data_IF_301406921749
#
_entry.id   IF_301406921749
#
_cell.length_a   1.000
_cell.length_b   1.000
_cell.length_c   1.000
_cell.angle_alpha   90.00
_cell.angle_beta   90.00
_cell.angle_gamma   90.00
#
_symmetry.space_group_name_H-M   'P 1'
#
loop_
_entity.id
_entity.type
_entity.pdbx_description
1 polymer ?
#
# COMPACT_ATOMS: atom_id res chain seq x y z
N UNK A 1 -13.65 -5.02 -13.24
CA UNK A 1 -12.50 -5.86 -13.34
C UNK A 1 -11.10 -4.93 -13.26
N UNK A 2 -10.27 -5.30 -12.89
CA UNK A 2 -8.93 -4.60 -12.41
C UNK A 2 -7.76 -4.56 -13.36
N UNK A 3 -6.97 -3.29 -13.82
CA UNK A 3 -6.04 -3.84 -14.28
C UNK A 3 -4.74 -4.04 -13.04
N UNK A 4 -3.69 -5.24 -13.36
CA UNK A 4 -3.17 -5.28 -12.08
C UNK A 4 -1.78 -4.57 -12.25
N UNK A 5 -1.89 -3.73 -10.76
CA UNK A 5 -0.62 -3.30 -10.19
C UNK A 5 1.01 -3.47 -10.70
N UNK A 6 1.79 -2.77 -11.09
CA UNK A 6 3.09 -3.19 -12.09
C UNK A 6 3.86 -4.76 -11.35
N UNK A 7 3.76 -5.39 -11.57
CA UNK A 7 4.42 -6.96 -11.02
C UNK A 7 5.71 -6.41 -11.57
N UNK A 8 6.96 -6.49 -11.08
CA UNK A 8 8.38 -6.02 -11.39
C UNK A 8 8.45 -7.78 -11.89
N UNK A 9 8.89 -7.92 -12.54
CA UNK A 9 9.10 -9.27 -13.81
C UNK A 9 10.81 -8.94 -13.83
N UNK A 10 11.33 -9.87 -12.84
CA UNK A 10 12.71 -10.65 -12.71
C UNK A 10 12.83 -11.48 -13.39
N UNK A 11 13.13 -11.15 -15.07
CA UNK A 11 13.70 -12.37 -16.02
C UNK A 11 15.48 -12.52 -15.52
N UNK A 12 15.53 -13.73 -14.76
CA UNK A 12 16.86 -13.68 -14.71
C UNK A 12 17.19 -15.18 -15.92
N UNK A 13 18.13 -14.32 -16.69
CA UNK A 13 18.43 -15.23 -17.84
C UNK A 13 20.08 -15.39 -17.76
N UNK A 14 20.27 -17.15 -17.47
CA UNK A 14 21.75 -16.99 -17.34
C UNK A 14 22.31 -17.73 -18.66
N UNK A 15 22.78 -16.95 -19.80
CA UNK A 15 23.95 -17.85 -20.61
C UNK A 15 24.87 -18.04 -20.78
N UNK A 16 25.96 -19.26 -20.24
CA UNK A 16 27.24 -19.30 -20.60
C UNK A 16 27.42 -19.77 -21.61
N UNK A 17 28.76 -19.45 -22.10
CA UNK A 17 30.00 -19.83 -22.88
C UNK A 17 30.20 -19.25 -24.23
N UNK A 18 31.33 -18.66 -24.37
CA UNK A 18 32.37 -19.00 -25.43
C UNK A 18 33.58 -18.36 -24.95
N UNK A 19 34.81 -19.21 -24.48
CA UNK A 19 35.85 -19.13 -24.70
C UNK A 19 36.62 -18.88 -26.06
N UNK A 20 37.91 -17.77 -25.55
CA UNK A 20 38.87 -17.65 -26.54
C UNK A 20 40.24 -17.92 -25.61
N UNK A 21 41.18 -19.06 -26.30
CA UNK A 21 42.05 -19.10 -25.95
C UNK A 21 43.33 -18.29 -25.96
N UNK A 22 44.51 -18.08 -25.11
CA UNK A 22 45.24 -17.55 -25.45
C UNK A 22 46.90 -18.44 -24.50
N UNK A 23 47.39 -19.49 -25.01
CA UNK A 23 48.48 -20.04 -24.32
C UNK A 23 50.10 -19.15 -23.82
N UNK A 24 50.80 -19.80 -23.46
CA UNK A 24 51.34 -20.62 -21.49
C UNK A 24 52.86 -19.76 -21.41
N UNK A 25 52.86 -19.36 -20.08
CA UNK A 25 54.21 -19.84 -19.59
C UNK A 25 54.63 -20.01 -17.95
N UNK A 26 54.78 -21.18 -17.83
CA UNK A 26 56.19 -21.01 -16.84
C UNK A 26 55.73 -21.30 -14.88
N UNK A 27 55.41 -22.06 -14.53
CA UNK A 27 55.13 -22.90 -12.88
C UNK A 27 56.68 -22.65 -12.10
N UNK A 28 56.43 -22.42 -11.15
CA UNK A 28 57.30 -23.73 -10.47
C UNK A 28 56.44 -23.53 -9.26
N UNK A 29 57.07 -24.79 -8.29
CA UNK A 29 55.86 -25.86 -7.52
C UNK A 29 55.67 -25.56 -5.71
N UNK A 30 54.56 -25.66 -5.21
CA UNK A 30 54.37 -26.30 -4.10
C UNK A 30 54.10 -25.38 -3.28
N UNK A 31 53.02 -25.99 -1.88
CA UNK A 31 52.58 -27.58 -1.70
C UNK A 31 51.40 -27.26 -1.37
N UNK A 32 50.43 -28.68 -1.26
CA UNK A 32 49.07 -29.11 -0.93
C UNK A 32 48.42 -28.31 0.13
N UNK A 33 47.52 -28.38 0.12
CA UNK A 33 45.84 -28.54 0.97
C UNK A 33 45.60 -29.34 2.34
N UNK A 34 45.68 -28.83 3.60
CA UNK A 34 45.08 -30.12 4.36
C UNK A 34 43.08 -30.50 3.92
N UNK A 35 43.03 -31.32 4.34
CA UNK A 35 42.31 -31.98 3.72
C UNK A 35 40.42 -32.09 4.59
N UNK A 36 39.66 -32.19 3.61
CA UNK A 36 38.09 -31.65 4.22
C UNK A 36 37.47 -32.40 4.98
N UNK A 37 36.60 -32.36 6.25
CA UNK A 37 36.16 -33.20 7.16
C UNK A 37 34.87 -32.20 6.98
N UNK A 38 33.68 -33.29 6.26
CA UNK A 38 32.50 -33.31 6.67
C UNK A 38 31.18 -33.99 6.84
N UNK A 39 30.81 -33.60 8.14
CA UNK A 39 30.37 -33.87 8.59
C UNK A 39 29.32 -34.95 8.49
N UNK A 40 29.12 -36.24 8.64
CA UNK A 40 28.11 -37.00 7.62
C UNK A 40 26.51 -37.06 8.41
N UNK A 41 25.47 -37.34 7.31
CA UNK A 41 24.54 -36.94 8.15
C UNK A 41 23.82 -38.68 8.06
N UNK A 42 22.98 -38.47 9.04
CA UNK A 42 22.53 -39.91 9.48
C UNK A 42 20.96 -40.60 8.35
N UNK A 43 21.02 -42.00 8.30
CA UNK A 43 20.16 -42.01 7.06
C UNK A 43 18.66 -42.16 7.51
N UNK A 44 17.56 -41.43 6.64
CA UNK A 44 16.41 -41.71 6.80
C UNK A 44 15.68 -43.46 7.12
N UNK A 45 14.43 -43.87 7.76
CA UNK A 45 14.72 -45.23 7.42
C UNK A 45 12.74 -44.93 6.65
N UNK A 46 13.22 -45.80 5.60
CA UNK A 46 12.26 -46.03 4.74
C UNK A 46 11.14 -46.68 5.58
N UNK A 47 9.99 -46.16 5.50
CA UNK A 47 8.96 -47.20 5.84
C UNK A 47 7.72 -47.28 5.02
N UNK A 48 7.30 -48.64 4.90
CA UNK A 48 6.69 -49.65 4.14
C UNK A 48 5.51 -49.31 3.91
N UNK A 49 4.26 -48.89 2.99
CA UNK A 49 3.35 -48.99 2.78
C UNK A 49 2.65 -50.48 2.50
N UNK A 50 2.25 -51.20 3.99
CA UNK A 50 0.92 -51.73 4.37
C UNK A 50 -0.22 -51.19 3.67
N UNK A 51 -0.66 -52.11 2.71
CA UNK A 51 -2.06 -52.03 2.22
C UNK A 51 -2.85 -53.01 3.35
N UNK A 52 -3.69 -52.51 4.00
CA UNK A 52 -4.48 -53.25 4.77
C UNK A 52 -5.94 -53.73 3.60
N UNK A 53 -6.39 -55.03 3.32
CA UNK A 53 -7.45 -55.56 2.71
C UNK A 53 -7.95 -55.61 3.47
N UNK A 54 -9.33 -55.02 3.95
CA UNK A 54 -10.20 -55.20 4.47
C UNK A 54 -11.38 -55.76 3.60
N UNK A 55 -12.36 -57.23 4.06
CA UNK A 55 -13.36 -57.79 3.53
C UNK A 55 -14.56 -56.96 3.44
N UNK A 56 -15.01 -56.72 2.62
CA UNK A 56 -16.52 -56.13 2.06
C UNK A 56 -17.77 -57.10 2.75
N UNK A 57 -18.40 -56.58 3.92
CA UNK A 57 -19.09 -56.83 3.88
C UNK A 57 -20.34 -56.24 3.41
N UNK A 58 -20.79 -57.00 2.29
CA UNK A 58 -22.08 -56.14 1.91
C UNK A 58 -23.56 -56.51 3.03
N UNK A 59 -24.16 -55.50 3.38
CA UNK A 59 -25.30 -55.51 4.40
C UNK A 59 -26.19 -54.98 3.96
N UNK A 60 -27.06 -55.47 3.31
CA UNK A 60 -28.52 -55.66 2.66
C UNK A 60 -29.03 -54.34 2.78
N UNK A 61 -29.34 -53.37 1.77
CA UNK A 61 -30.03 -52.45 1.66
C UNK A 61 -31.91 -52.36 2.18
N UNK A 62 -31.77 -51.94 3.67
CA UNK A 62 -33.34 -51.83 3.80
C UNK A 62 -33.67 -49.93 3.58
N UNK A 63 -34.42 -49.89 3.35
CA UNK A 63 -34.87 -48.92 2.75
C UNK A 63 -36.06 -47.83 4.15
N UNK A 64 -35.41 -47.42 4.70
CA UNK A 64 -36.42 -46.64 6.06
C UNK A 64 -35.80 -44.72 5.20
N UNK A 65 -37.30 -44.41 5.02
CA UNK A 65 -37.36 -42.58 4.82
C UNK A 65 -36.11 -42.03 6.01
N UNK A 66 -35.84 -41.08 5.76
CA UNK A 66 -35.31 -39.99 6.97
C UNK A 66 -36.64 -39.46 7.19
N UNK A 67 -36.84 -39.44 8.23
CA UNK A 67 -38.14 -38.34 8.57
C UNK A 67 -37.26 -36.83 8.47
N UNK A 68 -37.75 -35.81 8.30
CA UNK A 68 -37.23 -34.34 8.19
C UNK A 68 -36.82 -33.74 9.72
N UNK A 69 -35.19 -33.85 8.95
CA UNK A 69 -34.25 -33.27 10.03
C UNK A 69 -34.61 -31.49 9.11
N UNK A 70 -35.40 -30.99 10.18
CA UNK A 70 -35.82 -29.59 9.68
C UNK A 70 -34.39 -29.15 10.05
N UNK A 71 -34.10 -28.66 8.72
CA UNK A 71 -32.82 -27.24 7.82
C UNK A 71 -33.64 -26.02 9.11
N UNK A 72 -33.01 -25.82 10.31
CA UNK A 72 -33.21 -24.26 10.77
C UNK A 72 -32.01 -23.61 9.80
N UNK A 73 -32.50 -23.19 8.89
CA UNK A 73 -32.38 -22.01 8.04
C UNK A 73 -31.69 -21.07 8.65
N UNK A 74 -30.61 -20.53 8.63
CA UNK A 74 -30.08 -19.41 9.56
C UNK A 74 -30.59 -18.59 8.57
N UNK A 75 -31.25 -17.51 9.05
CA UNK A 75 -31.77 -16.26 8.14
C UNK A 75 -30.40 -15.84 7.22
N UNK A 76 -30.16 -15.79 6.18
CA UNK A 76 -29.48 -15.27 5.23
C UNK A 76 -29.74 -13.56 5.23
N UNK A 77 -29.18 -12.98 6.19
CA UNK A 77 -29.48 -11.86 6.00
C UNK A 77 -29.50 -11.00 5.07
N UNK A 78 -30.60 -10.07 4.85
CA UNK A 78 -30.65 -9.74 3.95
C UNK A 78 -29.53 -8.45 3.39
N UNK A 79 -29.24 -8.72 1.89
CA UNK A 79 -28.13 -8.08 1.22
C UNK A 79 -28.48 -6.66 1.97
N UNK A 80 -27.16 -5.78 2.49
CA UNK A 80 -27.88 -4.52 3.71
C UNK A 80 -28.39 -3.23 2.34
N UNK A 81 -29.34 -3.46 2.23
CA UNK A 81 -30.09 -1.84 1.35
C UNK A 81 -29.22 -0.90 1.92
N UNK A 82 -28.78 0.21 1.62
CA UNK A 82 -28.05 1.30 1.89
C UNK A 82 -26.58 1.14 2.10
N UNK A 83 -25.79 -0.08 1.77
CA UNK A 83 -24.46 -0.27 2.06
C UNK A 83 -23.64 0.66 0.66
N UNK A 84 -22.65 1.35 1.22
CA UNK A 84 -22.03 1.98 0.07
C UNK A 84 -21.54 1.05 -0.95
N UNK A 85 -21.19 0.94 -2.02
CA UNK A 85 -19.88 -0.14 -3.32
C UNK A 85 -19.06 -0.15 -2.25
N UNK A 86 -18.26 -1.59 -1.95
CA UNK A 86 -16.40 -1.21 -1.72
C UNK A 86 -16.51 -0.72 0.07
N UNK A 87 -17.12 -0.67 0.23
CA UNK A 87 -17.11 0.00 2.03
C UNK A 87 -16.11 -0.93 2.68
N UNK A 88 -15.65 -2.16 2.10
CA UNK A 88 -14.79 -2.54 2.93
C UNK A 88 -13.55 -2.65 2.91
N UNK A 89 -13.79 -2.52 1.27
CA UNK A 89 -11.67 -2.26 1.01
C UNK A 89 -11.50 -1.10 1.28
N UNK A 90 -12.45 0.42 0.83
CA UNK A 90 -12.22 1.30 1.29
C UNK A 90 -11.68 1.69 2.76
N UNK A 91 -12.19 0.96 3.96
CA UNK A 91 -11.96 1.11 5.27
C UNK A 91 -10.82 -0.24 5.50
N UNK A 92 -10.39 -0.91 4.37
CA UNK A 92 -8.87 -1.13 4.95
C UNK A 92 -8.27 -0.55 4.14
N UNK A 93 -8.19 0.55 3.76
CA UNK A 93 -7.51 1.16 2.67
C UNK A 93 -7.37 2.23 3.87
N UNK A 94 -8.31 3.07 4.37
CA UNK A 94 -8.08 4.25 5.77
C UNK A 94 -7.03 3.88 6.50
N UNK A 95 -7.87 2.41 6.98
CA UNK A 95 -7.03 1.87 8.22
C UNK A 95 -5.89 1.52 8.33
N UNK A 96 -5.25 1.25 6.97
CA UNK A 96 -3.98 1.17 6.94
C UNK A 96 -2.95 2.42 6.35
N UNK A 97 -3.82 2.97 5.53
CA UNK A 97 -2.85 4.57 5.70
C UNK A 97 -2.93 5.06 7.09
N UNK A 98 -3.63 5.23 8.06
CA UNK A 98 -3.72 5.41 9.20
C UNK A 98 -2.58 4.63 10.11
N UNK A 99 -2.65 3.11 9.90
CA UNK A 99 -1.26 2.28 9.83
C UNK A 99 0.29 3.11 9.70
N UNK A 100 0.04 3.07 8.45
CA UNK A 100 2.02 3.58 7.94
C UNK A 100 1.78 4.86 8.47
N UNK A 101 1.09 6.05 8.49
CA UNK A 101 1.20 7.30 9.08
C UNK A 101 1.64 7.47 10.60
N UNK A 102 1.00 6.60 11.70
CA UNK A 102 1.19 6.06 13.19
C UNK A 102 2.05 5.58 13.18
N UNK A 103 2.82 4.40 12.39
CA UNK A 103 4.43 3.76 12.63
C UNK A 103 5.44 4.67 12.28
N UNK A 104 5.11 5.71 11.29
CA UNK A 104 5.99 6.63 11.26
C UNK A 104 7.89 6.24 10.83
N UNK A 105 7.51 5.22 9.90
CA UNK A 105 8.49 4.08 9.83
C UNK A 105 8.64 4.02 8.39
N UNK A 106 9.47 4.19 7.69
CA UNK A 106 9.81 4.30 5.70
C UNK A 106 10.06 2.67 5.70
N UNK A 107 11.07 2.11 6.63
CA UNK A 107 10.88 0.65 6.43
C UNK A 107 9.99 -0.48 7.17
N UNK A 108 8.76 0.23 7.52
CA UNK A 108 7.57 -0.63 7.51
C UNK A 108 6.20 -0.11 6.67
N UNK A 109 6.80 0.25 5.89
CA UNK A 109 5.53 0.78 5.11
C UNK A 109 4.68 -0.78 4.38
N UNK A 110 3.52 -0.20 4.79
CA UNK A 110 2.88 -1.79 3.90
C UNK A 110 1.76 -1.00 3.10
N UNK A 111 1.16 -2.15 1.90
CA UNK A 111 0.49 -2.06 1.28
C UNK A 111 -0.77 -3.36 1.55
N UNK A 112 -1.97 -2.79 0.91
CA UNK A 112 -3.30 -3.75 1.01
C UNK A 112 -3.41 -4.85 0.33
N UNK A 113 -2.97 -6.07 0.47
CA UNK A 113 -3.55 -7.67 0.10
C UNK A 113 -4.61 -7.78 -0.28
N UNK A 114 -5.53 -7.86 0.47
CA UNK A 114 -6.76 -8.49 0.25
C UNK A 114 -7.71 -8.13 1.48
N UNK A 115 -9.31 -8.10 1.78
CA UNK A 115 -9.94 -8.20 2.70
C UNK A 115 -10.14 -9.74 2.98
N UNK A 116 -10.15 -9.88 3.77
CA UNK A 116 -10.17 -11.29 4.43
C UNK A 116 -11.60 -11.58 4.84
N UNK A 117 -11.87 -10.85 5.75
CA UNK A 117 -13.14 -11.22 6.46
C UNK A 117 -13.71 -9.26 6.86
N UNK A 118 -15.15 -9.11 6.85
CA UNK A 118 -15.97 -7.50 7.01
C UNK A 118 -17.36 -7.76 7.28
N UNK A 119 -18.17 -6.84 8.18
CA UNK A 119 -19.12 -6.34 8.55
C UNK A 119 -18.83 -4.97 8.14
N UNK A 120 -20.36 -4.26 8.18
CA UNK A 120 -20.71 -3.04 8.18
C UNK A 120 -22.05 -2.49 8.67
N UNK A 121 -21.95 -1.29 9.27
CA UNK A 121 -23.38 -1.20 9.64
C UNK A 121 -23.28 0.18 9.63
N UNK A 122 -24.46 0.28 9.16
CA UNK A 122 -24.84 2.02 8.57
C UNK A 122 -25.92 2.77 9.39
N UNK A 123 -25.41 3.43 10.51
CA UNK A 123 -26.30 4.66 10.86
C UNK A 123 -26.92 5.74 10.01
N UNK A 124 -28.01 5.78 9.34
CA UNK A 124 -28.26 7.12 8.52
C UNK A 124 -28.24 8.42 9.16
N UNK A 125 -28.00 8.38 10.33
CA UNK A 125 -28.04 9.80 11.12
C UNK A 125 -26.55 9.89 11.62
N UNK A 126 -25.82 9.15 12.10
CA UNK A 126 -24.04 8.98 12.64
C UNK A 126 -22.97 8.93 11.47
N UNK A 127 -23.30 8.04 10.69
CA UNK A 127 -22.09 7.20 9.72
C UNK A 127 -22.45 5.78 9.35
N UNK A 128 -20.99 5.32 9.29
CA UNK A 128 -21.03 3.69 8.27
C UNK A 128 -19.85 3.43 9.56
N UNK A 129 -20.09 2.19 10.24
CA UNK A 129 -19.10 1.30 11.19
C UNK A 129 -18.39 0.25 10.32
N UNK A 130 -17.68 0.02 10.38
CA UNK A 130 -16.74 -1.12 9.43
C UNK A 130 -16.18 -1.64 10.56
N UNK A 131 -16.37 -3.15 10.87
CA UNK A 131 -15.34 -4.35 11.49
C UNK A 131 -14.75 -4.87 10.37
N UNK A 132 -13.10 -5.27 10.01
CA UNK A 132 -12.82 -5.49 9.00
C UNK A 132 -11.41 -6.49 9.87
N UNK A 133 -11.20 -7.22 8.56
CA UNK A 133 -9.66 -8.31 8.71
C UNK A 133 -9.48 -8.03 7.33
N UNK A 134 -7.81 -8.13 7.07
CA UNK A 134 -7.01 -7.78 5.97
C UNK A 134 -5.75 -7.71 5.84
N UNK A 135 -4.86 -8.68 5.16
CA UNK A 135 -4.04 -8.84 4.91
C UNK A 135 -3.19 -7.71 4.08
N UNK A 136 -2.14 -7.72 4.59
CA UNK A 136 -0.91 -6.36 4.23
C UNK A 136 0.11 -7.11 3.78
N UNK A 137 0.83 -6.25 2.67
CA UNK A 137 2.68 -6.88 2.12
C UNK A 137 3.29 -5.50 2.45
N UNK A 138 4.41 -6.29 2.62
CA UNK A 138 5.49 -5.05 2.68
C UNK A 138 5.68 -4.35 1.11
N UNK A 139 5.44 -3.06 1.67
CA UNK A 139 5.60 -2.19 0.23
C UNK A 139 6.49 -2.46 -0.62
N UNK A 140 7.75 -2.57 -0.58
CA UNK A 140 8.88 -2.51 -1.45
C UNK A 140 9.91 -3.78 -0.20
N UNK A 141 9.26 -5.32 -0.67
CA UNK A 141 10.35 -6.62 -0.11
C UNK A 141 11.57 -6.46 -1.35
N UNK A 142 12.63 -6.56 0.03
CA UNK A 142 14.00 -6.38 -0.86
C UNK A 142 14.40 -8.01 -0.77
N UNK A 143 14.01 -9.34 -0.48
CA UNK A 143 14.19 -10.87 -0.05
C UNK A 143 12.90 -11.58 -0.17
N UNK A 144 13.14 -12.72 -0.38
CA UNK A 144 11.81 -13.91 0.00
C UNK A 144 11.83 -14.06 1.23
N UNK A 145 10.40 -13.50 1.85
CA UNK A 145 10.12 -13.77 3.11
C UNK A 145 8.57 -13.88 3.29
N UNK A 146 8.21 -13.88 4.55
CA UNK A 146 6.67 -14.09 4.57
C UNK A 146 5.85 -12.64 4.71
N UNK A 147 5.33 -12.83 3.34
CA UNK A 147 4.73 -11.46 2.41
C UNK A 147 3.85 -10.64 3.65
N UNK A 148 3.51 -11.81 4.52
CA UNK A 148 1.51 -11.22 4.62
C UNK A 148 1.07 -10.94 6.23
N UNK A 149 0.98 -9.76 6.18
CA UNK A 149 0.93 -9.19 7.58
C UNK A 149 -0.88 -9.22 7.86
N UNK A 150 -1.10 -9.97 8.87
CA UNK A 150 -2.82 -9.84 9.01
C UNK A 150 -3.04 -9.22 10.35
N UNK A 151 -4.26 -8.11 9.76
CA UNK A 151 -4.90 -7.00 10.11
C UNK A 151 -5.97 -6.85 10.53
N UNK A 152 -6.16 -6.12 11.64
CA UNK A 152 -7.80 -6.22 12.13
C UNK A 152 -7.98 -4.55 12.61
N UNK A 153 -9.14 -4.35 11.88
CA UNK A 153 -9.39 -2.70 12.36
C UNK A 153 -11.12 -2.39 12.61
N UNK A 154 -11.74 -1.45 12.97
CA UNK A 154 -12.59 -0.53 13.13
C UNK A 154 -12.33 0.19 12.45
N UNK A 155 -13.30 1.03 11.80
CA UNK A 155 -13.30 2.20 11.20
C UNK A 155 -14.40 2.53 10.86
N UNK A 156 -15.21 4.01 11.77
CA UNK A 156 -16.08 5.00 11.33
C UNK A 156 -16.13 6.08 10.88
N UNK A 157 -17.04 6.27 9.34
CA UNK A 157 -16.95 6.61 8.61
C UNK A 157 -18.33 7.78 9.04
N UNK A 158 -17.80 8.93 9.53
CA UNK A 158 -18.88 10.13 9.84
C UNK A 158 -19.58 10.41 8.50
N UNK A 159 -20.93 10.38 8.20
CA UNK A 159 -21.32 10.98 7.47
C UNK A 159 -20.91 12.51 6.88
N UNK A 160 -20.60 12.65 5.78
CA UNK A 160 -20.24 13.59 4.79
C UNK A 160 -19.13 14.07 5.38
N UNK A 161 -18.15 13.72 6.22
CA UNK A 161 -16.90 14.25 6.97
C UNK A 161 -16.12 13.40 6.43
N UNK A 162 -14.79 13.91 6.08
CA UNK A 162 -13.48 12.98 5.90
C UNK A 162 -12.93 13.12 7.26
N UNK A 163 -11.75 12.15 7.45
CA UNK A 163 -10.80 11.78 8.51
C UNK A 163 -11.66 11.03 9.69
N UNK A 164 -12.16 9.48 8.59
CA UNK A 164 -12.51 8.76 9.09
C UNK A 164 -12.13 7.79 11.00
N UNK A 165 -12.39 7.94 11.48
CA UNK A 165 -11.88 7.28 13.00
C UNK A 165 -11.26 5.84 12.60
N UNK A 166 -10.34 5.16 13.02
CA UNK A 166 -9.48 4.40 13.13
C UNK A 166 -9.04 3.66 14.40
N UNK A 167 -9.39 2.73 14.72
CA UNK A 167 -8.81 1.41 15.43
C UNK A 167 -8.03 0.15 14.72
N UNK A 168 -6.66 0.22 14.70
CA UNK A 168 -6.23 -1.00 13.93
C UNK A 168 -5.21 -1.67 14.77
N UNK A 169 -5.27 -2.76 14.35
CA UNK A 169 -4.09 -3.64 15.36
C UNK A 169 -3.41 -4.84 13.83
N UNK A 170 -2.27 -4.64 13.84
CA UNK A 170 -1.57 -5.62 12.67
C UNK A 170 -0.43 -6.21 13.65
N UNK A 171 -0.50 -7.32 12.74
CA UNK A 171 0.79 -8.44 13.35
C UNK A 171 1.86 -7.93 12.79
N UNK A 172 2.95 -8.08 13.20
CA UNK A 172 4.41 -7.50 13.59
C UNK A 172 4.94 -8.10 12.35
N UNK A 173 5.17 -7.64 11.24
CA UNK A 173 6.31 -8.14 9.68
C UNK A 173 7.82 -8.34 9.99
N UNK A 174 7.97 -6.85 11.05
CA UNK A 174 9.38 -7.27 11.17
C UNK A 174 10.01 -6.96 12.33
N UNK A 175 11.45 -7.65 12.65
CA UNK A 175 11.89 -7.39 13.89
C UNK A 175 11.74 -5.74 14.05
N UNK A 176 11.67 -5.08 15.50
CA UNK A 176 12.17 -3.78 15.62
C UNK A 176 13.37 -3.34 15.82
N UNK A 177 14.55 -4.00 16.06
CA UNK A 177 16.09 -3.59 16.04
C UNK A 177 16.04 -3.71 14.77
N UNK A 178 15.78 -4.67 13.61
CA UNK A 178 16.38 -3.99 12.69
C UNK A 178 15.60 -3.26 11.51
N UNK A 179 14.33 -3.06 12.12
CA UNK A 179 13.56 -1.98 11.02
C UNK A 179 14.12 -0.37 11.91
N UNK A 180 15.00 -0.58 13.02
CA UNK A 180 15.51 0.70 13.68
C UNK A 180 16.76 0.84 13.12
N UNK A 181 17.37 -0.11 12.81
CA UNK A 181 18.46 0.47 12.00
C UNK A 181 18.56 0.55 10.99
N UNK A 182 17.78 -0.17 9.71
CA UNK A 182 17.14 0.57 8.71
C UNK A 182 16.74 1.79 8.50
N UNK A 183 15.93 2.11 9.40
CA UNK A 183 15.60 3.66 9.42
C UNK A 183 16.85 4.71 9.50
N UNK A 184 17.25 4.63 10.77
CA UNK A 184 18.78 5.54 10.52
C UNK A 184 19.60 5.42 9.73
N UNK A 185 19.94 4.32 9.21
CA UNK A 185 20.51 4.81 7.69
C UNK A 185 19.64 5.24 7.15
N UNK A 186 18.29 5.42 6.69
CA UNK A 186 17.79 6.01 5.69
C UNK A 186 17.57 7.33 6.40
N UNK A 187 17.73 7.92 7.96
CA UNK A 187 18.20 9.23 8.36
C UNK A 187 19.32 9.67 7.34
N UNK A 188 20.52 8.79 8.14
CA UNK A 188 21.65 10.00 7.66
C UNK A 188 22.04 9.90 5.80
N UNK A 189 20.95 8.79 5.33
CA UNK A 189 21.45 9.17 3.61
C UNK A 189 20.89 10.76 3.28
N UNK A 190 19.41 10.64 4.07
CA UNK A 190 18.28 11.70 3.51
C UNK A 190 19.02 12.83 4.62
N UNK A 191 19.91 13.40 5.10
CA UNK A 191 20.49 14.34 5.64
C UNK A 191 21.78 14.50 4.80
N UNK A 192 22.31 13.97 4.01
CA UNK A 192 22.95 14.39 3.47
C UNK A 192 22.72 14.77 1.76
N UNK A 193 21.69 14.49 1.42
CA UNK A 193 21.02 14.31 0.00
C UNK A 193 21.20 16.22 -0.47
N UNK A 194 21.73 16.29 -1.61
CA UNK A 194 21.13 17.64 -2.13
C UNK A 194 20.18 17.69 -2.42
N UNK A 195 19.06 19.07 -1.91
CA UNK A 195 17.80 19.63 -2.23
C UNK A 195 18.25 20.89 -2.48
N UNK A 196 17.25 22.37 -3.17
CA UNK A 196 15.87 21.12 -3.72
C UNK A 196 16.38 20.12 -5.03
N UNK A 197 14.96 19.72 -5.04
CA UNK A 197 14.96 18.98 -6.50
C UNK A 197 13.59 19.33 -7.07
N UNK A 198 13.66 19.92 -8.03
CA UNK A 198 12.51 20.49 -8.57
C UNK A 198 12.40 19.84 -9.88
N UNK A 199 10.69 19.39 -10.18
CA UNK A 199 10.27 19.34 -11.72
C UNK A 199 10.87 17.50 -12.30
N UNK A 200 10.82 17.04 -10.61
CA UNK A 200 10.96 15.65 -11.24
C UNK A 200 9.75 14.78 -11.12
N UNK A 201 9.55 13.67 -11.90
CA UNK A 201 8.60 12.38 -11.50
C UNK A 201 9.17 11.25 -10.86
N UNK A 202 8.62 10.84 -10.17
CA UNK A 202 9.33 10.05 -8.93
C UNK A 202 7.75 9.22 -8.84
N UNK A 203 7.22 8.12 -9.46
CA UNK A 203 7.96 7.41 -10.83
C UNK A 203 7.92 8.40 -11.78
N UNK A 204 8.91 7.52 -13.02
CA UNK A 204 8.63 8.46 -13.92
C UNK A 204 6.93 7.62 -15.07
N UNK A 205 7.35 8.25 -16.44
CA UNK A 205 5.84 8.01 -17.31
C UNK A 205 6.00 6.73 -17.35
N UNK A 206 6.67 5.46 -17.30
CA UNK A 206 6.84 4.27 -17.23
C UNK A 206 6.35 3.66 -16.02
N UNK A 207 6.53 3.78 -15.06
CA UNK A 207 6.38 3.47 -13.52
C UNK A 207 7.45 3.24 -12.77
N UNK A 208 8.83 3.55 -13.57
CA UNK A 208 10.09 3.42 -12.95
C UNK A 208 10.80 4.14 -11.60
N UNK A 209 11.19 3.78 -10.54
CA UNK A 209 11.71 4.53 -9.53
C UNK A 209 13.49 4.21 -9.86
N UNK A 210 13.96 5.16 -9.54
CA UNK A 210 15.69 4.81 -9.80
C UNK A 210 15.90 4.64 -8.15
N UNK A 211 17.00 3.40 -8.24
CA UNK A 211 17.01 3.02 -6.29
C UNK A 211 17.35 4.34 -5.62
N UNK A 212 18.02 4.94 -5.94
CA UNK A 212 18.73 6.34 -5.32
C UNK A 212 17.60 7.29 -4.92
N UNK A 213 16.98 7.21 -5.71
CA UNK A 213 15.45 8.04 -5.18
C UNK A 213 14.11 7.31 -4.63
N UNK A 214 14.40 6.07 -4.77
CA UNK A 214 13.44 5.73 -3.70
C UNK A 214 13.34 5.71 -2.18
N UNK A 215 14.41 6.19 -1.38
CA UNK A 215 14.29 6.52 0.10
C UNK A 215 13.08 7.89 0.07
N UNK A 216 13.59 8.85 -1.12
CA UNK A 216 12.54 9.91 -0.86
C UNK A 216 10.87 9.67 -1.42
N UNK A 217 10.56 8.92 -2.28
CA UNK A 217 9.89 8.24 -2.92
C UNK A 217 8.90 7.17 -1.32
N UNK A 218 9.34 6.85 -0.59
CA UNK A 218 9.61 6.25 0.93
C UNK A 218 8.82 7.03 2.04
N UNK A 219 9.56 8.59 1.89
CA UNK A 219 9.10 9.42 2.56
C UNK A 219 8.38 10.13 2.50
N UNK A 220 7.86 10.02 0.74
CA UNK A 220 6.19 10.91 0.03
C UNK A 220 5.20 10.17 0.54
N UNK A 221 5.46 8.90 0.37
CA UNK A 221 4.39 7.93 0.48
C UNK A 221 4.23 7.77 1.77
N UNK A 222 4.76 7.72 2.85
CA UNK A 222 4.88 8.01 4.54
C UNK A 222 3.84 9.15 4.91
N UNK A 223 4.14 10.45 4.42
CA UNK A 223 3.66 11.49 4.22
C UNK A 223 2.41 11.53 3.80
N UNK A 224 2.09 10.87 2.24
CA UNK A 224 0.87 11.11 1.56
C UNK A 224 -0.26 10.06 2.62
N UNK A 225 0.34 8.91 3.02
CA UNK A 225 -0.66 8.33 4.24
C UNK A 225 -1.31 9.21 4.80
N UNK A 226 -0.36 10.15 5.75
CA UNK A 226 -1.57 10.94 6.78
C UNK A 226 -2.76 11.51 5.67
N UNK A 227 -2.54 12.15 4.10
CA UNK A 227 -3.69 13.00 3.68
C UNK A 227 -4.17 12.13 3.09
N UNK A 228 -3.91 10.89 2.61
CA UNK A 228 -4.90 9.99 2.15
C UNK A 228 -5.54 9.09 3.17
N UNK A 229 -5.53 8.95 4.42
CA UNK A 229 -6.15 9.02 5.47
C UNK A 229 -6.75 9.86 6.06
N UNK A 230 -6.70 11.09 6.02
CA UNK A 230 -7.64 12.17 6.43
C UNK A 230 -8.48 12.61 5.83
N UNK A 231 -8.59 12.60 4.40
CA UNK A 231 -9.44 12.70 3.02
C UNK A 231 -9.85 11.66 2.82
N UNK A 232 -10.13 10.97 2.48
CA UNK A 232 -11.04 9.56 3.10
C UNK A 232 -12.76 9.57 3.28
N UNK A 233 -13.46 9.75 2.89
CA UNK A 233 -14.45 9.72 2.89
C UNK A 233 -15.04 8.32 2.60
N UNK A 234 -16.46 8.44 2.94
CA UNK A 234 -17.99 6.92 2.40
C UNK A 234 -17.60 6.86 0.86
N UNK A 235 -17.38 7.60 -0.02
CA UNK A 235 -17.04 7.95 -1.41
C UNK A 235 -15.91 8.20 -1.82
N UNK A 236 -14.80 8.83 -0.88
CA UNK A 236 -13.84 9.37 -1.90
C UNK A 236 -12.64 8.75 -1.08
N UNK A 237 -11.43 8.24 -2.19
CA UNK A 237 -10.21 7.38 -1.54
C UNK A 237 -8.78 8.10 -2.33
N UNK A 238 -8.03 8.07 -1.98
CA UNK A 238 -6.96 8.19 -2.62
C UNK A 238 -5.57 8.38 -2.66
N UNK A 239 -4.79 7.95 -3.98
CA UNK A 239 -3.56 7.04 -4.42
C UNK A 239 -2.40 8.15 -4.40
N UNK A 240 -1.09 7.93 -4.20
CA UNK A 240 -0.48 8.78 -4.50
C UNK A 240 0.45 8.09 -5.94
N UNK A 241 0.54 8.68 -6.77
CA UNK A 241 0.76 8.93 -8.08
C UNK A 241 2.13 9.56 -8.41
N UNK A 242 2.62 10.15 -7.89
CA UNK A 242 3.55 10.91 -8.45
C UNK A 242 4.16 11.95 -6.85
N UNK A 243 5.47 11.92 -7.04
CA UNK A 243 6.30 13.16 -6.60
C UNK A 243 6.83 13.54 -7.37
N UNK A 244 6.49 15.26 -7.79
CA UNK A 244 6.83 16.00 -8.21
C UNK A 244 7.84 17.36 -8.10
N UNK A 245 7.81 17.33 -6.54
CA UNK A 245 9.03 18.00 -6.20
C UNK A 245 9.63 18.31 -4.65
N UNK A 246 10.72 18.45 -4.21
CA UNK A 246 11.37 18.41 -3.16
C UNK A 246 11.89 19.14 -2.44
N UNK A 247 11.71 19.55 -1.52
CA UNK A 247 12.24 20.71 -0.90
C UNK A 247 12.78 20.86 0.59
N UNK A 248 14.32 20.83 0.53
CA UNK A 248 14.67 20.77 2.18
C UNK A 248 14.48 21.74 2.77
N UNK A 249 13.47 22.12 4.21
CA UNK A 249 13.37 22.90 4.60
C UNK A 249 14.89 23.65 5.75
N UNK A 250 15.16 24.19 5.87
CA UNK A 250 16.38 24.53 6.75
C UNK A 250 16.31 24.43 8.03
N UNK A 251 16.37 23.22 8.93
CA UNK A 251 16.68 22.99 10.51
C UNK A 251 17.75 23.33 10.83
N UNK A 252 17.97 23.95 12.08
CA UNK A 252 19.13 23.56 12.99
C UNK A 252 18.74 22.18 13.93
N UNK A 253 17.36 21.26 13.95
CA UNK A 253 17.67 20.08 14.62
C UNK A 253 18.45 19.00 13.79
N UNK A 254 18.04 18.04 14.41
CA UNK A 254 18.30 16.76 13.90
C UNK A 254 17.41 16.20 13.42
N UNK A 255 16.45 16.48 12.99
CA UNK A 255 15.32 15.90 12.54
C UNK A 255 15.26 15.87 10.55
N UNK A 256 14.97 15.56 9.79
CA UNK A 256 14.89 15.37 8.70
C UNK A 256 13.18 15.98 7.95
N UNK A 257 13.59 17.47 7.37
CA UNK A 257 12.23 18.92 7.01
C UNK A 257 12.21 18.71 5.94
N UNK A 258 11.30 18.27 5.40
CA UNK A 258 11.17 18.32 3.73
C UNK A 258 9.57 18.74 3.22
N UNK A 259 9.78 19.41 2.46
CA UNK A 259 8.35 20.14 1.91
C UNK A 259 8.26 19.38 0.31
N UNK A 260 7.40 18.44 0.61
CA UNK A 260 6.75 17.48 -1.03
C UNK A 260 6.03 18.04 -1.80
N UNK A 261 5.81 17.96 -3.04
CA UNK A 261 5.01 18.31 -4.00
C UNK A 261 4.43 17.50 -4.55
N UNK A 262 3.44 16.64 -4.17
CA UNK A 262 2.62 15.05 -4.84
C UNK A 262 1.21 15.38 -5.37
N UNK A 263 1.39 14.49 -6.27
CA UNK A 263 0.30 14.39 -7.18
C UNK A 263 -0.89 12.97 -6.55
N UNK A 264 -1.56 13.46 -5.93
CA UNK A 264 -2.71 12.38 -5.58
C UNK A 264 -3.49 11.88 -6.32
N UNK A 265 -4.18 10.61 -6.64
CA UNK A 265 -5.69 10.56 -7.23
C UNK A 265 -6.69 10.45 -6.73
N UNK A 266 -7.76 11.21 -6.74
CA UNK A 266 -8.92 10.85 -6.18
C UNK A 266 -9.89 10.08 -7.18
N UNK A 267 -9.65 8.44 -7.09
CA UNK A 267 -10.23 7.77 -7.65
C UNK A 267 -11.82 7.88 -8.01
N UNK A 268 -12.67 8.50 -7.32
CA UNK A 268 -13.73 8.57 -7.66
C UNK A 268 -14.60 9.89 -8.48
N UNK A 269 -13.42 10.55 -8.68
CA UNK A 269 -13.83 11.71 -9.41
C UNK A 269 -12.66 11.65 -10.86
N UNK A 270 -11.71 10.59 -10.83
CA UNK A 270 -10.60 10.66 -11.35
C UNK A 270 -9.55 11.77 -11.53
N UNK A 271 -9.94 12.46 -10.58
CA UNK A 271 -8.85 14.07 -10.58
C UNK A 271 -7.83 13.44 -9.94
N UNK A 272 -6.56 14.30 -10.50
CA UNK A 272 -5.07 14.49 -10.08
C UNK A 272 -4.89 16.17 -9.49
N UNK A 273 -4.71 15.62 -7.89
CA UNK A 273 -4.74 16.65 -7.18
C UNK A 273 -3.22 17.08 -6.88
N UNK A 274 -2.76 18.15 -6.92
CA UNK A 274 -1.58 18.29 -6.51
C UNK A 274 -1.59 18.76 -4.54
N UNK A 275 -0.99 18.24 -4.13
CA UNK A 275 -0.74 18.46 -2.46
C UNK A 275 0.36 19.03 -2.44
N UNK A 276 0.84 19.85 -1.23
CA UNK A 276 2.05 20.18 -0.75
C UNK A 276 2.09 19.43 0.83
N UNK A 277 2.99 18.77 0.95
CA UNK A 277 3.43 17.96 2.08
C UNK A 277 4.42 18.62 2.75
N UNK A 278 4.65 19.22 4.06
CA UNK A 278 5.42 19.45 4.61
C UNK A 278 5.54 18.38 5.92
N UNK A 279 6.75 17.36 5.97
CA UNK A 279 7.38 16.35 6.51
C UNK A 279 8.44 16.62 7.35
N UNK A 280 7.80 16.30 8.97
CA UNK A 280 9.13 16.45 9.80
C UNK A 280 9.43 14.88 10.07
N UNK A 281 10.71 14.24 10.18
CA UNK A 281 10.81 13.12 10.35
C UNK A 281 12.46 12.92 11.40
N UNK A 282 12.37 11.55 12.46
CA UNK A 282 13.40 11.29 12.88
C UNK A 282 13.03 9.86 13.19
N UNK A 283 14.12 8.89 13.28
CA UNK A 283 13.52 7.62 13.31
C UNK A 283 13.32 7.01 14.77
N UNK A 284 12.36 6.69 14.96
CA UNK A 284 11.74 6.15 16.23
C UNK A 284 10.67 7.37 16.67
N UNK A 285 10.56 8.79 16.25
CA UNK A 285 9.59 9.82 16.79
C UNK A 285 8.47 9.39 16.05
N UNK A 286 7.34 10.02 16.91
CA UNK A 286 5.83 10.39 15.87
C UNK A 286 6.36 11.01 14.88
N UNK A 287 5.83 10.90 13.50
CA UNK A 287 5.72 11.50 12.24
C UNK A 287 5.17 13.15 12.41
N UNK A 288 5.66 14.03 11.90
CA UNK A 288 4.72 15.21 12.28
C UNK A 288 4.67 15.48 10.50
N UNK A 289 3.27 15.68 9.84
CA UNK A 289 2.94 16.13 8.45
C UNK A 289 1.66 17.54 8.46
N UNK A 290 2.02 18.49 7.62
CA UNK A 290 1.09 19.55 7.46
C UNK A 290 1.09 19.53 5.96
N UNK A 291 -0.29 19.64 5.61
CA UNK A 291 -0.24 19.39 4.15
C UNK A 291 -1.33 20.53 3.36
N UNK A 292 -1.29 21.18 2.03
CA UNK A 292 -1.92 21.85 1.34
C UNK A 292 -2.64 21.19 0.25
N UNK A 293 -3.66 21.00 -0.03
CA UNK A 293 -4.25 20.44 -1.56
C UNK A 293 -5.21 21.37 -2.26
N UNK A 294 -4.99 21.55 -4.02
CA UNK A 294 -5.47 22.30 -4.33
C UNK A 294 -6.26 21.98 -5.05
N UNK A 295 -7.75 22.15 -4.58
CA UNK A 295 -9.34 21.68 -4.28
C UNK A 295 -9.76 22.88 -5.88
N UNK A 296 -9.74 22.28 -6.85
CA UNK A 296 -10.45 23.23 -8.05
C UNK A 296 -11.92 23.28 -7.49
N UNK A 297 -11.77 24.98 -7.18
CA UNK A 297 -13.81 25.53 -7.07
C UNK A 297 -14.33 24.78 -8.35
N UNK A 298 -15.35 24.25 -7.80
CA UNK A 298 -16.06 24.20 -8.78
C UNK A 298 -17.05 25.45 -8.88
N UNK A 299 -17.23 25.78 -10.12
CA UNK A 299 -17.63 26.90 -11.01
C UNK A 299 -19.21 26.96 -10.22
N UNK A 300 -19.66 26.93 -9.63
CA UNK A 300 -20.95 27.10 -9.02
C UNK A 300 -21.58 28.35 -7.62
N UNK A 301 -20.44 28.95 -8.04
CA UNK A 301 -20.88 30.21 -7.10
C UNK A 301 -20.25 31.37 -7.40
N UNK A 302 -20.42 31.51 -8.62
CA UNK A 302 -20.28 32.49 -9.53
C UNK A 302 -21.40 33.30 -10.20
N UNK A 303 -22.94 32.47 -9.56
CA UNK A 303 -24.07 33.57 -10.44
C UNK A 303 -23.89 34.84 -9.59
N UNK A 304 -23.42 35.96 -9.62
CA UNK A 304 -22.96 36.74 -9.69
C UNK A 304 -23.97 37.49 -10.49
N UNK A 305 -25.26 37.72 -10.01
CA UNK A 305 -26.61 38.60 -11.32
C UNK A 305 -26.15 39.74 -11.75
N UNK A 306 -25.44 39.69 -13.20
CA UNK A 306 -25.33 40.47 -14.24
C UNK A 306 -26.58 40.46 -14.84
N UNK A 307 -27.72 41.75 -14.34
CA UNK A 307 -28.59 42.46 -15.24
C UNK A 307 -27.95 43.28 -16.37
N UNK A 308 -27.69 42.69 -17.31
CA UNK A 308 -27.64 42.94 -18.48
C UNK A 308 -28.58 43.65 -19.04
N UNK A 309 -28.37 45.44 -19.03
CA UNK A 309 -29.57 46.27 -19.41
C UNK A 309 -29.50 46.53 -20.80
N UNK A 310 -30.27 46.24 -21.99
CA UNK A 310 -30.43 45.86 -23.10
C UNK A 310 -30.47 48.08 -23.27
N UNK A 311 -29.39 48.36 -23.97
CA UNK A 311 -29.47 49.04 -24.92
C UNK A 311 -29.09 49.51 -26.72
N UNK A 312 -30.33 49.77 -26.92
CA UNK A 312 -30.82 49.90 -27.82
C UNK A 312 -29.53 50.32 -28.86
N UNK A 313 -29.74 50.08 -30.80
CA UNK A 313 -28.66 49.94 -31.21
C UNK A 313 -29.23 51.55 -32.06
N UNK A 314 -28.59 52.55 -32.33
CA UNK A 314 -28.82 54.04 -33.19
C UNK A 314 -29.01 53.29 -34.79
N UNK A 315 -30.07 54.10 -35.32
CA UNK A 315 -30.18 53.75 -36.48
C UNK A 315 -29.18 54.49 -37.57
N UNK A 316 -28.68 54.05 -38.54
CA UNK A 316 -28.06 54.54 -39.84
C UNK A 316 -28.66 55.51 -40.32
N UNK A 317 -27.57 56.77 -40.37
CA UNK A 317 -28.60 57.59 -42.28
C UNK A 317 -26.63 58.26 -43.01
N UNK A 318 -27.31 58.01 -43.88
CA UNK A 318 -26.52 58.57 -44.72
C UNK A 318 -25.09 58.30 -45.52
N UNK A 319 -25.25 57.22 -46.60
CA UNK A 319 -25.14 57.21 -48.01
C UNK A 319 -25.95 56.27 -48.73
#
# INVERSE_FOLDING_TARGET
EWPPWPISVSTANRVQGAQRQLSPSTQPRGPLPPVSMQPRQPPMPALLLSLWLLPSLALAAAVTEPADLEYTEVPRQPAAVGLPRGILQLAARAALHFFNFRAGSPSALRVLATVQEGRAWVNPQEGCEVDLVFSTEQYNPEQEGERLGKCSARVFFKNEKPRPAVNVTCARLFDKVKRQEKDYRLYKQMKQLKTPLHSISIPDSHGHIDNSLRPLWDLAFLGSSYVMWEKTTQVLHYYLVQLSSVERLKTDDDSIDFDFTVLLHEFSTQEIIPCRIHLVWYPGKPLKVNYHCQEQQSPEEASGTMEASAMAPPEFGNF
#
